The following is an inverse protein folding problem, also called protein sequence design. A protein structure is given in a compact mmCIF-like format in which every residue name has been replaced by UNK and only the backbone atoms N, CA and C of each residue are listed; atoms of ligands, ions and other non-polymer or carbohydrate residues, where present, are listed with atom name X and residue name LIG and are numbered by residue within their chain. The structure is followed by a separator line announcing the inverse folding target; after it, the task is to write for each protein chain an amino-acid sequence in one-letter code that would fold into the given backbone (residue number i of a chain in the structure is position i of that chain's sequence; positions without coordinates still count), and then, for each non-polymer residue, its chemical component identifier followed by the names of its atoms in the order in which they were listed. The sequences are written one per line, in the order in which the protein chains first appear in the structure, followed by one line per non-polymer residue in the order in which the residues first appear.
data_IF_855486245060
#
_entry.id   IF_855486245060
#
_cell.length_a   1.000
_cell.length_b   1.000
_cell.length_c   1.000
_cell.angle_alpha   90.00
_cell.angle_beta   90.00
_cell.angle_gamma   90.00
#
_symmetry.space_group_name_H-M   'P 1'
#
loop_
_entity.id
_entity.type
_entity.pdbx_description
1 polymer ?
#
# COMPACT_ATOMS: atom_id res chain seq x y z
N UNK A 1 -1.53 -17.69 4.72
CA UNK A 1 -2.94 -17.14 4.96
C UNK A 1 -2.21 -15.19 4.79
N UNK A 2 -1.17 -14.85 5.03
CA UNK A 2 -0.67 -13.43 5.12
C UNK A 2 -0.51 -12.93 3.87
N UNK A 3 0.19 -13.59 2.73
CA UNK A 3 0.28 -13.34 1.60
C UNK A 3 -1.16 -12.60 0.82
N UNK A 4 -2.38 -13.76 0.84
CA UNK A 4 -3.42 -13.17 0.48
C UNK A 4 -4.20 -11.86 1.19
N UNK A 5 -3.81 -11.98 1.84
CA UNK A 5 -4.15 -10.64 3.12
C UNK A 5 -3.60 -9.27 2.39
N UNK A 6 -2.41 -9.45 2.12
CA UNK A 6 -1.60 -8.24 1.75
C UNK A 6 -2.19 -7.91 0.28
N UNK A 7 -2.26 -9.15 -0.61
CA UNK A 7 -2.92 -8.68 -2.11
C UNK A 7 -4.41 -8.44 -2.12
N UNK A 8 -5.32 -8.79 -0.93
CA UNK A 8 -6.62 -8.25 -0.51
C UNK A 8 -6.83 -6.84 -0.13
N UNK A 9 -5.72 -6.10 0.56
CA UNK A 9 -6.14 -5.02 1.52
C UNK A 9 -5.29 -4.05 0.43
N UNK A 10 -4.20 -4.39 -0.57
CA UNK A 10 -3.62 -3.60 -1.95
C UNK A 10 -5.06 -3.52 -2.38
N UNK A 11 -5.53 -4.12 -3.33
CA UNK A 11 -6.52 -4.14 -4.14
C UNK A 11 -7.65 -3.27 -3.52
N UNK A 12 -8.66 -3.11 -2.34
CA UNK A 12 -9.16 -2.35 -1.59
C UNK A 12 -8.53 -0.96 -1.54
N UNK A 13 -7.25 -0.65 -1.49
CA UNK A 13 -6.98 0.66 -1.43
C UNK A 13 -6.39 1.17 -2.82
N UNK A 14 -6.37 0.25 -3.46
CA UNK A 14 -5.99 0.61 -5.36
C UNK A 14 -7.49 1.18 -6.03
N UNK A 15 -8.43 0.23 -5.28
CA UNK A 15 -10.29 0.67 -5.28
C UNK A 15 -10.09 1.94 -5.27
N UNK A 16 -10.23 2.23 -4.09
CA UNK A 16 -10.08 3.30 -2.94
C UNK A 16 -9.40 4.37 -3.94
N UNK A 17 -8.55 4.42 -4.44
CA UNK A 17 -7.71 5.23 -5.05
C UNK A 17 -8.52 5.89 -6.78
N UNK A 18 -8.72 4.62 -7.13
CA UNK A 18 -9.57 4.69 -8.58
C UNK A 18 -10.96 5.57 -8.53
N UNK A 19 -11.44 5.35 -7.43
CA UNK A 19 -12.61 5.76 -7.18
C UNK A 19 -12.86 7.31 -6.72
N UNK A 20 -11.81 7.77 -6.63
CA UNK A 20 -11.28 9.84 -7.16
C UNK A 20 -10.68 9.88 -7.35
N UNK A 21 -10.13 9.24 -8.41
CA UNK A 21 -9.43 9.78 -9.88
C UNK A 21 -10.28 10.67 -10.45
N UNK A 22 -10.88 10.19 -10.91
CA UNK A 22 -12.27 10.74 -11.36
C UNK A 22 -13.01 12.35 -10.63
N UNK A 23 -12.61 12.29 -9.59
CA UNK A 23 -13.12 13.69 -8.30
C UNK A 23 -12.31 14.67 -8.45
N UNK A 24 -13.04 16.30 -8.16
CA UNK A 24 -12.39 17.29 -7.77
C UNK A 24 -11.21 17.69 -7.01
N UNK A 25 -9.71 17.00 -7.78
CA UNK A 25 -8.54 16.89 -5.98
C UNK A 25 -8.55 18.41 -5.93
N UNK A 26 -9.11 19.86 -6.14
CA UNK A 26 -8.99 21.02 -5.77
C UNK A 26 -9.77 20.88 -4.13
N UNK A 27 -10.60 19.54 -4.23
CA UNK A 27 -11.76 19.16 -2.71
C UNK A 27 -10.67 19.10 -1.74
N UNK A 28 -10.58 19.46 -0.65
CA UNK A 28 -9.43 18.96 0.57
C UNK A 28 -9.97 17.52 1.07
N UNK A 29 -11.17 17.51 0.69
CA UNK A 29 -10.97 15.97 1.77
C UNK A 29 -11.05 14.79 0.47
N UNK A 30 -11.21 15.04 -0.63
CA UNK A 30 -11.04 14.40 -1.99
C UNK A 30 -9.26 13.92 -2.36
N UNK A 31 -8.56 15.32 -2.08
CA UNK A 31 -7.38 15.22 -2.28
C UNK A 31 -6.56 14.19 -1.35
N UNK A 32 -6.57 14.50 0.20
CA UNK A 32 -6.58 13.74 1.51
C UNK A 32 -7.01 12.48 1.31
N UNK A 33 -8.40 12.31 1.00
CA UNK A 33 -8.45 10.37 0.83
C UNK A 33 -7.76 9.91 -0.07
N UNK A 34 -7.45 10.39 -1.24
CA UNK A 34 -6.55 9.69 -2.30
C UNK A 34 -5.33 9.85 -1.70
N UNK A 35 -4.58 10.55 -1.18
CA UNK A 35 -3.66 10.38 -1.05
C UNK A 35 -3.30 9.59 0.37
N UNK A 36 -4.17 9.32 0.94
CA UNK A 36 -4.27 8.30 1.98
C UNK A 36 -4.09 6.69 1.28
N UNK A 37 -5.64 6.83 0.35
CA UNK A 37 -5.78 5.29 0.17
C UNK A 37 -4.20 5.33 -1.04
N UNK A 38 -3.53 6.00 -1.47
CA UNK A 38 -2.28 5.87 -2.07
C UNK A 38 -1.02 5.28 -1.34
N UNK A 39 -0.91 6.13 -0.13
CA UNK A 39 0.26 5.99 0.66
C UNK A 39 -0.43 4.85 1.49
N UNK A 40 -1.88 4.39 2.07
CA UNK A 40 -2.21 2.71 2.37
C UNK A 40 -1.58 1.66 1.24
N UNK A 41 -1.79 1.60 -0.21
CA UNK A 41 -1.42 1.13 -1.35
C UNK A 41 0.54 0.73 -1.58
N UNK A 42 0.65 1.49 -1.13
CA UNK A 42 2.35 1.72 -0.97
C UNK A 42 2.89 0.69 -0.20
N UNK A 43 2.28 1.47 1.43
CA UNK A 43 3.03 0.38 2.13
C UNK A 43 2.41 -1.29 2.48
N UNK A 44 1.08 -1.20 1.82
CA UNK A 44 1.00 -2.85 1.68
C UNK A 44 1.95 -3.62 0.67
N UNK A 45 2.16 -2.85 -0.51
CA UNK A 45 3.51 -3.64 -1.26
C UNK A 45 4.64 -3.41 -0.58
N UNK A 46 5.02 -2.73 0.75
CA UNK A 46 6.30 -2.57 1.06
C UNK A 46 6.45 -3.96 1.92
N UNK A 47 4.79 -4.03 3.41
CA UNK A 47 4.56 -4.98 3.75
C UNK A 47 4.69 -6.41 2.86
N UNK A 48 4.01 -6.29 2.09
CA UNK A 48 4.56 -7.13 1.25
C UNK A 48 5.66 -7.83 0.42
N UNK A 49 6.63 -6.92 0.23
CA UNK A 49 8.20 -7.31 -0.09
C UNK A 49 9.25 -7.65 0.85
N UNK A 50 8.82 -7.37 2.32
CA UNK A 50 9.54 -7.43 3.10
C UNK A 50 8.67 -9.36 3.55
N UNK A 51 7.72 -9.40 3.46
CA UNK A 51 7.30 -10.74 3.58
C UNK A 51 7.94 -11.71 2.59
N UNK A 52 8.02 -11.34 1.61
CA UNK A 52 8.51 -12.19 0.63
C UNK A 52 10.13 -12.45 0.65
N UNK A 53 10.42 -11.44 0.82
CA UNK A 53 12.35 -11.21 1.08
C UNK A 53 12.80 -12.29 2.10
N UNK A 54 11.70 -11.96 3.68
CA UNK A 54 12.10 -12.74 4.92
C UNK A 54 11.63 -14.30 4.75
N UNK A 55 10.84 -14.50 3.56
CA UNK A 55 10.34 -16.12 3.06
C UNK A 55 11.54 -16.50 2.90
N UNK A 56 12.24 -15.49 1.67
CA UNK A 56 12.94 -16.33 0.66
C UNK A 56 14.80 -15.97 1.80
N UNK A 57 15.16 -15.24 2.55
CA UNK A 57 16.50 -14.97 3.13
C UNK A 57 16.17 -15.52 4.23
N UNK A 58 16.82 -16.51 5.43
CA UNK A 58 16.32 -16.46 6.55
C UNK A 58 17.27 -16.16 7.58
N UNK A 59 17.26 -14.55 7.29
CA UNK A 59 17.85 -13.79 8.43
C UNK A 59 18.22 -12.33 8.14
N UNK A 60 17.72 -11.72 6.72
CA UNK A 60 17.83 -10.32 6.38
C UNK A 60 16.42 -9.63 6.78
N UNK A 61 16.50 -8.85 8.14
CA UNK A 61 15.24 -7.90 7.73
C UNK A 61 15.95 -6.80 7.27
N UNK A 62 15.51 -6.40 6.45
CA UNK A 62 15.14 -5.10 5.69
C UNK A 62 13.81 -3.84 5.77
N UNK A 63 14.51 -3.53 6.30
CA UNK A 63 13.40 -2.24 6.83
C UNK A 63 13.31 -1.22 5.89
N UNK A 64 12.80 -1.70 4.76
CA UNK A 64 12.28 -0.58 3.68
C UNK A 64 11.18 0.52 3.84
N UNK A 65 10.40 0.68 4.92
CA UNK A 65 9.91 1.60 5.59
C UNK A 65 10.50 2.95 5.58
N UNK A 66 11.86 2.64 6.09
CA UNK A 66 13.16 3.70 6.32
C UNK A 66 13.84 4.53 4.72
N UNK A 67 13.29 3.79 3.61
CA UNK A 67 14.01 4.18 2.24
C UNK A 67 12.95 4.96 1.42
N UNK A 68 11.78 4.87 1.89
CA UNK A 68 10.46 5.51 1.27
C UNK A 68 9.94 6.70 2.32
#
# INVERSE_FOLDING_TARGET
MRLAEYILRFDRHLKGALNLKSKNVKDYFVYNTLAMECFQAANTLIDLAQYIVAKKETGISLNLQRTF
#
